data_IF_922486674123
#
_entry.id   IF_922486674123
#
_cell.length_a   1.000
_cell.length_b   1.000
_cell.length_c   1.000
_cell.angle_alpha   90.00
_cell.angle_beta   90.00
_cell.angle_gamma   90.00
#
_symmetry.space_group_name_H-M   'P 1'
#
loop_
_entity.id
_entity.type
_entity.pdbx_description
1 polymer ?
#
# COMPACT_ATOMS: atom_id res chain seq x y z
N UNK A 1 -18.37 8.76 -13.13
CA UNK A 1 -18.30 8.23 -14.05
C UNK A 1 -19.10 8.24 -15.48
N UNK A 2 -19.82 9.50 -15.46
CA UNK A 2 -19.91 9.77 -16.84
C UNK A 2 -19.02 10.86 -17.65
N UNK A 3 -18.44 11.83 -16.26
CA UNK A 3 -17.56 11.96 -16.80
C UNK A 3 -15.83 11.54 -18.01
N UNK A 4 -15.77 10.79 -17.50
CA UNK A 4 -15.02 9.08 -18.08
C UNK A 4 -15.73 8.57 -19.07
N UNK A 5 -16.92 9.23 -19.41
CA UNK A 5 -17.68 8.10 -20.29
C UNK A 5 -17.51 6.27 -20.06
N UNK A 6 -17.74 6.26 -18.71
CA UNK A 6 -18.34 4.73 -18.08
C UNK A 6 -19.20 4.69 -17.93
N UNK A 7 -20.33 4.35 -18.98
CA UNK A 7 -22.01 4.64 -19.17
C UNK A 7 -22.50 3.40 -19.12
N UNK A 8 -21.61 2.36 -19.81
CA UNK A 8 -22.35 0.66 -20.18
C UNK A 8 -22.67 0.08 -18.65
N UNK A 9 -23.68 -0.35 -18.57
CA UNK A 9 -23.85 -0.70 -16.78
C UNK A 9 -22.73 -2.24 -16.47
N UNK A 10 -22.31 -2.34 -17.32
CA UNK A 10 -20.69 -3.66 -17.69
C UNK A 10 -19.73 -3.13 -17.01
N UNK A 11 -19.20 -2.16 -17.42
CA UNK A 11 -18.04 -1.04 -17.53
C UNK A 11 -18.49 -0.19 -16.03
N UNK A 12 -19.55 -0.24 -15.68
CA UNK A 12 -19.69 0.56 -14.14
C UNK A 12 -19.63 -0.93 -13.44
N UNK A 13 -20.33 -1.99 -13.66
CA UNK A 13 -20.35 -2.70 -12.20
C UNK A 13 -18.21 -2.75 -12.43
N UNK A 14 -17.80 -2.85 -13.18
CA UNK A 14 -16.48 -3.80 -13.00
C UNK A 14 -15.57 -2.28 -12.35
N UNK A 15 -15.57 -1.35 -12.46
CA UNK A 15 -15.13 -0.08 -12.21
C UNK A 15 -15.85 0.06 -10.35
N UNK A 16 -16.85 -0.33 -10.21
CA UNK A 16 -17.43 -0.34 -8.61
C UNK A 16 -16.71 -1.31 -8.09
N UNK A 17 -16.64 -2.85 -8.84
CA UNK A 17 -15.64 -4.10 -8.12
C UNK A 17 -14.71 -3.70 -7.70
N UNK A 18 -14.01 -3.20 -8.72
CA UNK A 18 -12.24 -3.12 -9.09
C UNK A 18 -11.75 -1.92 -7.78
N UNK A 19 -12.43 -0.62 -7.93
CA UNK A 19 -11.82 0.28 -6.90
C UNK A 19 -12.64 -0.31 -5.38
N UNK A 20 -13.91 -0.88 -5.59
CA UNK A 20 -13.97 -1.42 -4.03
C UNK A 20 -12.94 -2.47 -3.54
N UNK A 21 -12.50 -3.31 -4.41
CA UNK A 21 -11.66 -4.00 -3.87
C UNK A 21 -10.36 -3.46 -3.27
N UNK A 22 -9.92 -2.21 -4.36
CA UNK A 22 -8.64 -1.41 -4.01
C UNK A 22 -9.09 -0.55 -2.95
N UNK A 23 -9.46 0.01 -2.80
CA UNK A 23 -10.58 1.00 -1.18
C UNK A 23 -10.75 0.26 -0.27
N UNK A 24 -10.45 -1.08 -0.35
CA UNK A 24 -11.62 -1.79 0.87
C UNK A 24 -12.25 -1.55 1.26
N UNK A 25 -13.56 -1.48 -0.05
CA UNK A 25 -14.59 -1.05 0.52
C UNK A 25 -15.18 0.07 0.13
N UNK A 26 -14.54 1.32 -0.07
CA UNK A 26 -14.11 2.68 -0.03
C UNK A 26 -14.24 3.11 1.30
N UNK A 27 -13.41 2.67 1.94
CA UNK A 27 -12.92 3.03 3.60
C UNK A 27 -11.66 3.56 3.61
N UNK A 28 -10.94 3.45 2.63
CA UNK A 28 -9.10 3.74 2.40
C UNK A 28 -9.27 4.75 1.32
N UNK A 29 -8.88 5.52 1.64
CA UNK A 29 -7.96 6.28 0.10
C UNK A 29 -6.66 6.45 0.10
N UNK A 30 -6.07 6.10 1.31
CA UNK A 30 -3.99 6.32 0.86
C UNK A 30 -3.99 4.83 1.70
N UNK A 31 -2.47 4.63 0.82
CA UNK A 31 -1.77 3.28 1.41
C UNK A 31 -1.27 3.57 2.48
N UNK A 32 -1.07 2.64 3.33
CA UNK A 32 -0.39 2.27 4.86
C UNK A 32 0.67 1.73 4.49
N UNK A 33 2.08 2.60 5.23
CA UNK A 33 3.06 1.49 5.46
C UNK A 33 3.61 1.26 6.92
N UNK A 34 2.36 0.72 7.28
CA UNK A 34 2.31 -0.11 8.84
C UNK A 34 2.71 -1.67 8.25
N UNK A 35 4.11 -1.98 7.93
CA UNK A 35 4.09 -3.34 7.65
C UNK A 35 5.48 -3.54 8.79
N UNK A 36 5.03 -5.05 9.28
CA UNK A 36 5.80 -5.91 9.69
C UNK A 36 7.20 -5.77 9.24
N UNK A 37 8.38 -6.39 10.34
CA UNK A 37 9.50 -6.69 9.38
C UNK A 37 9.21 -8.00 8.37
N UNK A 38 8.90 -8.74 8.25
CA UNK A 38 9.01 -10.02 7.83
C UNK A 38 7.90 -9.69 6.29
N UNK A 39 7.04 -8.61 6.59
CA UNK A 39 6.00 -8.09 5.19
C UNK A 39 7.12 -7.03 4.65
N UNK A 40 7.79 -6.63 5.05
CA UNK A 40 8.20 -5.65 4.57
C UNK A 40 9.75 -6.56 3.33
N UNK A 41 10.45 -7.22 4.26
CA UNK A 41 10.88 -8.38 3.52
C UNK A 41 10.53 -8.52 2.29
N UNK A 42 9.27 -9.53 2.76
CA UNK A 42 8.36 -9.72 1.43
C UNK A 42 7.85 -8.98 0.28
N UNK A 43 7.32 -7.89 0.41
CA UNK A 43 7.08 -7.29 -0.22
C UNK A 43 8.03 -6.39 -1.02
N UNK A 44 9.33 -5.69 -0.02
CA UNK A 44 9.90 -4.46 -0.42
C UNK A 44 11.99 -5.25 -0.93
N UNK A 45 11.85 -6.08 -0.52
CA UNK A 45 13.39 -6.93 -0.48
C UNK A 45 14.37 -6.33 -1.74
N UNK A 46 13.82 -6.04 -2.60
CA UNK A 46 14.68 -5.21 -3.77
C UNK A 46 14.70 -3.75 -3.68
N UNK A 47 14.05 -3.12 -2.48
CA UNK A 47 14.01 -1.39 -1.97
C UNK A 47 14.98 -1.55 -1.23
N UNK A 48 14.47 -2.91 -0.40
CA UNK A 48 15.20 -2.63 1.21
C UNK A 48 15.86 -3.50 1.52
N UNK A 49 17.08 -3.37 2.31
CA UNK A 49 17.83 -4.31 2.81
C UNK A 49 17.42 -4.97 4.05
N UNK A 50 17.58 -6.18 4.05
CA UNK A 50 17.18 -6.65 5.66
C UNK A 50 17.59 -6.19 7.06
N UNK A 51 18.57 -5.42 7.15
CA UNK A 51 18.65 -4.68 8.02
C UNK A 51 17.67 -3.01 8.15
N UNK A 52 17.45 -2.47 6.66
CA UNK A 52 16.24 -1.11 7.08
C UNK A 52 15.24 -2.07 6.86
N UNK A 53 14.62 -3.54 6.99
CA UNK A 53 13.20 -4.07 7.06
C UNK A 53 13.20 -3.99 8.58
N UNK A 54 13.93 -4.75 9.15
CA UNK A 54 14.10 -4.41 10.87
C UNK A 54 14.31 -3.46 11.74
N UNK A 55 15.13 -2.14 10.89
CA UNK A 55 15.16 -0.98 11.57
C UNK A 55 13.82 -0.13 11.64
N UNK A 56 12.91 -0.32 10.67
CA UNK A 56 12.22 0.56 10.21
C UNK A 56 9.89 -0.28 10.29
N UNK A 57 10.36 -1.41 10.35
CA UNK A 57 9.24 -2.30 10.64
C UNK A 57 8.47 -2.10 11.44
N UNK A 58 7.71 -2.67 11.68
CA UNK A 58 6.88 -2.79 12.88
C UNK A 58 6.96 -4.30 13.67
N UNK A 59 7.35 -4.03 14.71
CA UNK A 59 7.42 -5.21 15.82
C UNK A 59 6.57 -5.22 17.17
N UNK A 60 5.44 -6.18 16.96
CA UNK A 60 4.25 -5.62 17.89
C UNK A 60 4.96 -5.85 19.51
N UNK A 61 4.18 -4.35 20.27
CA UNK A 61 4.73 -4.38 21.47
C UNK A 61 6.48 -3.94 21.79
N UNK A 62 7.06 -3.78 20.52
CA UNK A 62 8.13 -2.95 21.13
C UNK A 62 8.67 -2.10 20.04
N UNK A 63 7.94 -2.03 18.61
CA UNK A 63 7.91 -1.33 17.32
C UNK A 63 7.20 -0.71 16.68
N UNK A 64 6.69 0.54 16.46
CA UNK A 64 5.75 1.05 15.23
C UNK A 64 6.64 0.85 14.21
N UNK A 65 5.83 0.46 13.32
CA UNK A 65 6.67 1.03 11.47
C UNK A 65 6.73 2.51 11.42
N UNK A 66 7.63 2.74 11.09
CA UNK A 66 8.74 3.85 10.22
C UNK A 66 7.88 4.18 9.31
N UNK A 67 6.79 4.43 8.87
CA UNK A 67 5.99 4.35 7.76
C UNK A 67 6.96 6.14 6.73
N UNK A 68 7.23 7.11 7.10
CA UNK A 68 7.63 7.79 6.48
C UNK A 68 8.89 7.91 5.88
N UNK A 69 9.67 7.18 6.68
CA UNK A 69 10.80 6.36 6.16
C UNK A 69 11.14 5.28 5.29
N UNK A 70 10.11 4.59 5.71
CA UNK A 70 9.69 3.48 4.49
C UNK A 70 9.22 3.78 3.40
N UNK A 71 8.44 4.64 3.49
CA UNK A 71 7.98 5.43 1.94
C UNK A 71 9.34 6.03 1.47
N UNK A 72 9.63 6.81 1.90
CA UNK A 72 11.01 7.71 1.31
C UNK A 72 11.81 6.59 0.78
N UNK A 73 12.45 5.35 1.68
CA UNK A 73 13.38 4.37 0.54
C UNK A 73 12.36 3.50 -0.19
N UNK A 74 11.39 3.46 -0.32
CA UNK A 74 10.57 2.76 -1.30
C UNK A 74 10.37 3.09 -2.58
N UNK A 75 10.05 4.53 -2.49
CA UNK A 75 9.85 5.70 -3.76
C UNK A 75 10.98 6.95 -3.93
N UNK A 76 11.96 6.71 -3.15
CA UNK A 76 13.21 7.72 -4.00
C UNK A 76 13.80 6.70 -4.69
N UNK A 77 14.44 7.91 -5.53
CA UNK A 77 15.82 7.15 -6.16
C UNK A 77 14.35 6.79 -7.83
N UNK A 78 13.43 7.37 -7.54
CA UNK A 78 12.17 7.42 -8.67
C UNK A 78 12.82 8.55 -10.02
#
# INVERSE_FOLDING_TARGET
MSEFGITAPLDQAMFIAQTGHESAGFTVLKESFNYSVEALKKTFGKRLTTYQCEMLGRIDGRQVAHQPQIANLVYGGR
#
